data_IF_827576710327
#
_entry.id   IF_827576710327
#
_cell.length_a   1.000
_cell.length_b   1.000
_cell.length_c   1.000
_cell.angle_alpha   90.00
_cell.angle_beta   90.00
_cell.angle_gamma   90.00
#
_symmetry.space_group_name_H-M   'P 1'
#
loop_
_entity.id
_entity.type
_entity.pdbx_description
1 polymer ?
#
# COMPACT_ATOMS: atom_id res chain seq x y z
N UNK A 1 -21.94 0.52 8.86
CA UNK A 1 -22.49 1.48 7.80
C UNK A 1 -21.38 2.33 7.56
N UNK A 2 -21.01 2.87 6.15
CA UNK A 2 -20.36 3.92 5.36
C UNK A 2 -20.40 4.73 6.13
N UNK A 3 -18.96 5.24 6.44
CA UNK A 3 -18.84 6.88 7.42
C UNK A 3 -19.10 8.02 6.56
N UNK A 4 -19.46 7.54 5.33
CA UNK A 4 -19.73 8.82 4.23
C UNK A 4 -20.70 8.89 3.23
N UNK A 5 -21.05 9.77 2.93
CA UNK A 5 -22.17 9.58 1.76
C UNK A 5 -21.71 9.47 0.58
N UNK A 6 -22.54 9.56 -0.74
CA UNK A 6 -22.56 9.57 -1.92
C UNK A 6 -22.10 11.08 -2.41
N UNK A 7 -22.77 12.07 -1.70
CA UNK A 7 -22.57 13.50 -2.00
C UNK A 7 -21.35 14.40 -1.20
N UNK A 8 -20.97 13.18 -0.38
CA UNK A 8 -19.30 14.17 0.32
C UNK A 8 -18.47 13.33 -0.83
N UNK A 9 -18.72 12.13 -1.35
CA UNK A 9 -17.75 12.00 -2.18
C UNK A 9 -17.48 13.02 -3.66
N UNK A 10 -19.00 13.32 -4.39
CA UNK A 10 -19.28 14.18 -5.24
C UNK A 10 -18.64 15.36 -4.92
N UNK A 11 -18.96 16.02 -3.77
CA UNK A 11 -17.91 17.64 -3.43
C UNK A 11 -16.59 17.31 -3.60
N UNK A 12 -15.93 15.99 -3.43
CA UNK A 12 -14.77 16.39 -3.12
C UNK A 12 -13.88 15.99 -4.95
N UNK A 13 -14.69 14.95 -5.57
CA UNK A 13 -14.28 15.05 -6.79
C UNK A 13 -14.30 16.43 -7.87
N UNK A 14 -14.65 17.19 -6.82
CA UNK A 14 -14.94 18.54 -8.28
C UNK A 14 -12.98 19.30 -7.53
N UNK A 15 -12.29 18.71 -6.22
CA UNK A 15 -10.99 19.27 -5.89
C UNK A 15 -9.97 17.95 -6.13
N UNK A 16 -9.53 18.47 -7.69
CA UNK A 16 -8.83 17.41 -8.12
C UNK A 16 -7.61 17.18 -7.26
N UNK A 17 -6.65 18.39 -6.61
CA UNK A 17 -5.90 18.50 -5.63
C UNK A 17 -6.01 17.40 -4.68
N UNK A 18 -6.74 17.26 -3.96
CA UNK A 18 -7.29 16.55 -3.07
C UNK A 18 -7.58 14.67 -3.15
N UNK A 19 -7.55 14.52 -4.33
CA UNK A 19 -7.63 13.52 -5.00
C UNK A 19 -6.29 12.69 -5.24
N UNK A 20 -6.09 11.59 -4.66
CA UNK A 20 -4.94 10.56 -4.77
C UNK A 20 -5.43 9.46 -5.63
N UNK A 21 -4.82 8.80 -6.20
CA UNK A 21 -4.82 7.42 -7.12
C UNK A 21 -3.81 6.70 -6.86
N UNK A 22 -3.81 5.79 -6.24
CA UNK A 22 -2.82 4.47 -5.68
C UNK A 22 -2.97 3.07 -5.90
N UNK A 23 -1.85 2.66 -6.32
CA UNK A 23 -2.23 1.31 -6.59
C UNK A 23 -1.23 0.64 -4.75
N UNK A 24 -1.58 -0.70 -4.76
CA UNK A 24 -0.75 -1.32 -3.66
C UNK A 24 -0.07 -2.29 -4.24
N UNK A 25 1.53 -2.60 -4.24
CA UNK A 25 2.41 -3.50 -5.13
C UNK A 25 2.71 -4.45 -3.88
N UNK A 26 2.88 -5.14 -3.46
CA UNK A 26 3.21 -6.47 -2.59
C UNK A 26 3.82 -7.97 -3.37
N UNK A 27 4.66 -8.71 -2.67
CA UNK A 27 5.00 -10.27 -2.92
C UNK A 27 3.56 -11.09 -2.58
N UNK A 28 3.50 -12.17 -2.81
CA UNK A 28 2.33 -12.93 -2.36
C UNK A 28 2.94 -13.45 -1.03
N UNK A 29 2.01 -13.36 -0.09
CA UNK A 29 1.66 -13.65 1.41
C UNK A 29 2.85 -12.07 2.39
N UNK A 30 3.10 -10.70 1.95
CA UNK A 30 3.60 -9.84 2.44
C UNK A 30 2.41 -9.44 2.76
N UNK A 31 1.14 -9.59 2.91
CA UNK A 31 -0.03 -9.08 3.67
C UNK A 31 -0.65 -8.07 3.31
N UNK A 32 -0.89 -8.01 1.85
CA UNK A 32 -1.49 -6.89 1.03
C UNK A 32 -2.80 -6.91 1.50
N UNK A 33 -3.36 -7.81 1.00
CA UNK A 33 -5.10 -8.00 1.04
C UNK A 33 -5.41 -7.62 2.70
N UNK A 34 -4.53 -8.12 3.58
CA UNK A 34 -5.01 -7.55 5.25
C UNK A 34 -5.05 -6.25 5.10
N UNK A 35 -3.79 -5.51 4.77
CA UNK A 35 -3.30 -3.94 4.96
C UNK A 35 -4.84 -3.08 4.42
N UNK A 36 -4.82 -3.34 2.72
CA UNK A 36 -5.95 -2.99 2.12
C UNK A 36 -7.30 -2.99 3.00
N UNK A 37 -7.46 -4.26 3.85
CA UNK A 37 -9.12 -4.53 4.38
C UNK A 37 -8.76 -3.71 6.06
N UNK A 38 -8.07 -3.47 6.43
CA UNK A 38 -7.82 -2.62 7.08
C UNK A 38 -7.65 -0.60 6.92
N UNK A 39 -7.60 -0.79 5.90
CA UNK A 39 -7.96 0.55 5.30
C UNK A 39 -9.40 1.06 5.42
N UNK A 40 -9.80 -0.45 4.70
CA UNK A 40 -11.26 -0.22 4.31
C UNK A 40 -12.41 -0.62 6.08
N UNK A 41 -12.08 -0.68 6.72
CA UNK A 41 -12.14 -0.87 8.21
C UNK A 41 -12.35 0.95 8.65
N UNK A 42 -10.66 1.60 8.49
CA UNK A 42 -10.63 2.55 9.21
C UNK A 42 -11.82 3.39 8.30
N UNK A 43 -12.04 3.40 7.03
CA UNK A 43 -12.96 4.28 6.35
C UNK A 43 -14.36 3.74 6.64
N UNK A 44 -14.83 3.11 7.09
CA UNK A 44 -15.85 2.87 8.12
C UNK A 44 -16.35 1.98 6.76
N UNK A 45 -16.09 1.06 5.53
CA UNK A 45 -16.89 0.27 4.81
C UNK A 45 -17.10 -0.90 5.30
N UNK A 46 -15.60 -1.37 5.89
CA UNK A 46 -15.93 -2.75 6.36
C UNK A 46 -16.03 -2.35 8.09
N UNK A 47 -17.29 -3.44 8.50
CA UNK A 47 -17.43 -3.25 10.07
C UNK A 47 -15.66 -3.88 10.40
N UNK A 48 -15.28 -3.48 11.67
CA UNK A 48 -14.08 -3.72 12.13
C UNK A 48 -13.56 -5.38 12.76
N UNK A 49 -15.32 -5.97 13.12
CA UNK A 49 -15.43 -7.18 13.16
C UNK A 49 -15.10 -8.40 12.38
N UNK A 50 -15.14 -8.19 10.87
CA UNK A 50 -14.67 -8.37 9.85
C UNK A 50 -13.67 -8.02 9.07
N UNK A 51 -12.72 -7.09 9.79
CA UNK A 51 -11.44 -6.57 8.91
C UNK A 51 -10.72 -7.99 8.98
N UNK A 52 -9.61 -7.94 7.39
CA UNK A 52 -8.83 -8.97 7.75
C UNK A 52 -8.79 -10.20 7.49
N UNK A 53 -10.25 -10.73 7.65
CA UNK A 53 -10.29 -11.88 7.51
C UNK A 53 -11.67 -12.37 6.36
N UNK A 54 -12.25 -10.22 6.25
CA UNK A 54 -12.85 -10.90 5.01
C UNK A 54 -12.26 -10.93 3.75
N UNK A 55 -11.01 -10.02 3.53
CA UNK A 55 -10.65 -9.79 1.87
C UNK A 55 -11.87 -9.22 1.11
N UNK A 56 -11.99 -8.13 1.80
CA UNK A 56 -13.03 -7.16 0.93
C UNK A 56 -12.98 -6.83 -0.60
N UNK A 57 -11.78 -7.12 -0.93
CA UNK A 57 -11.40 -6.72 -2.41
C UNK A 57 -10.93 -8.33 -3.34
N UNK A 58 -10.69 -9.15 -2.18
CA UNK A 58 -11.35 -10.78 -3.50
C UNK A 58 -12.56 -11.11 -3.37
N UNK A 59 -13.03 -10.62 -4.46
CA UNK A 59 -14.67 -10.64 -4.38
C UNK A 59 -15.24 -12.24 -5.35
N UNK A 60 -13.80 -12.68 -5.97
CA UNK A 60 -14.06 -13.97 -6.31
C UNK A 60 -14.25 -15.60 -5.36
N UNK A 61 -14.86 -16.39 -5.69
CA UNK A 61 -14.80 -17.56 -4.24
C UNK A 61 -12.82 -18.48 -4.73
N UNK A 62 -12.28 -18.20 -5.64
CA UNK A 62 -10.96 -18.60 -6.29
C UNK A 62 -9.99 -17.77 -5.49
N UNK A 63 -10.59 -16.75 -5.39
CA UNK A 63 -9.04 -15.71 -4.89
C UNK A 63 -9.43 -16.05 -3.23
N UNK A 64 -10.59 -15.88 -3.01
CA UNK A 64 -10.45 -16.52 -1.19
C UNK A 64 -10.24 -17.60 -0.72
N UNK A 65 -10.46 -18.80 -1.66
CA UNK A 65 -9.70 -20.45 -1.31
C UNK A 65 -7.93 -20.10 -1.60
N UNK A 66 -7.46 -19.69 -2.05
CA UNK A 66 -6.29 -19.21 -2.63
C UNK A 66 -5.34 -18.73 -1.89
N UNK A 67 -6.11 -17.63 -1.13
CA UNK A 67 -5.20 -16.73 -0.71
C UNK A 67 -4.94 -15.54 -1.75
N UNK A 68 -4.79 -15.61 -2.65
CA UNK A 68 -4.39 -14.38 -3.74
C UNK A 68 -5.60 -13.48 -4.77
N UNK A 69 -4.96 -12.85 -4.99
CA UNK A 69 -5.74 -11.32 -5.80
C UNK A 69 -5.61 -11.84 -6.99
N UNK A 70 -6.70 -12.00 -7.61
CA UNK A 70 -6.48 -11.99 -8.97
C UNK A 70 -6.91 -11.14 -10.14
N UNK A 71 -7.91 -10.26 -9.80
CA UNK A 71 -8.48 -9.35 -10.39
C UNK A 71 -8.39 -8.03 -9.72
N UNK A 72 -8.24 -6.70 -10.23
CA UNK A 72 -7.87 -5.38 -9.66
C UNK A 72 -9.60 -5.01 -9.40
N UNK A 73 -9.70 -4.65 -8.03
CA UNK A 73 -10.39 -4.11 -7.35
C UNK A 73 -10.06 -2.29 -7.04
N UNK A 74 -11.08 -1.69 -7.58
CA UNK A 74 -10.89 -0.39 -7.31
C UNK A 74 -11.46 0.00 -5.78
N UNK A 75 -11.38 0.89 -4.56
CA UNK A 75 -11.87 1.00 -3.68
C UNK A 75 -11.67 2.36 -3.17
N UNK A 76 -12.83 3.66 -2.92
CA UNK A 76 -12.49 4.77 -2.85
C UNK A 76 -12.70 4.89 -0.99
N UNK A 77 -11.84 5.77 -0.71
CA UNK A 77 -11.44 6.25 0.76
C UNK A 77 -11.70 7.49 1.04
N UNK A 78 -12.94 7.82 1.69
CA UNK A 78 -12.57 9.21 2.28
C UNK A 78 -12.03 9.27 3.53
N UNK A 79 -11.40 10.64 3.68
CA UNK A 79 -10.55 10.95 4.55
C UNK A 79 -10.57 11.88 4.71
N UNK A 80 -10.42 12.55 6.20
CA UNK A 80 -10.06 13.96 6.67
C UNK A 80 -9.17 13.93 7.86
N UNK A 81 -8.15 15.29 7.13
CA UNK A 81 -6.58 15.11 7.79
C UNK A 81 -6.15 16.18 7.88
N UNK A 82 -5.66 16.29 8.61
CA UNK A 82 -4.41 17.58 9.03
C UNK A 82 -3.11 17.25 8.47
N UNK A 83 -2.91 17.64 7.19
CA UNK A 83 -1.84 17.92 6.60
C UNK A 83 -0.43 18.55 6.95
N UNK A 84 -1.00 20.07 7.83
CA UNK A 84 0.03 21.09 7.64
C UNK A 84 0.00 21.11 9.51
N UNK A 85 -0.32 20.57 10.25
CA UNK A 85 -0.44 20.70 11.74
C UNK A 85 -1.29 21.52 12.27
N UNK A 86 -2.25 22.13 11.18
CA UNK A 86 -2.66 23.50 11.27
C UNK A 86 -3.93 23.65 12.01
N UNK A 87 -4.52 22.47 12.32
CA UNK A 87 -5.50 22.38 12.84
C UNK A 87 -7.03 22.30 12.09
N UNK A 88 -6.84 21.83 11.02
CA UNK A 88 -7.50 22.72 9.58
C UNK A 88 -7.42 21.14 9.20
N UNK A 89 -9.02 19.98 8.79
CA UNK A 89 -8.94 18.88 8.15
C UNK A 89 -9.39 19.13 6.62
N UNK A 90 -8.39 18.70 6.07
CA UNK A 90 -8.83 19.02 4.66
C UNK A 90 -9.35 17.36 4.22
N UNK A 91 -10.23 17.37 3.07
CA UNK A 91 -11.00 16.10 2.76
C UNK A 91 -10.47 15.68 1.57
N UNK A 92 -9.96 14.53 1.73
CA UNK A 92 -9.38 13.69 0.76
C UNK A 92 -9.84 12.44 0.36
N UNK A 93 -9.59 12.19 -0.92
CA UNK A 93 -10.42 11.17 -1.68
C UNK A 93 -9.19 10.45 -2.55
N UNK A 94 -9.20 9.33 -1.58
CA UNK A 94 -8.33 8.40 -2.29
C UNK A 94 -8.53 7.08 -2.92
N UNK A 95 -8.14 6.78 -4.04
CA UNK A 95 -8.44 5.63 -5.08
C UNK A 95 -7.33 4.76 -4.60
N UNK A 96 -7.77 3.81 -4.06
CA UNK A 96 -6.55 2.35 -3.78
C UNK A 96 -6.77 1.72 -5.14
N UNK A 97 -6.20 1.18 -5.86
CA UNK A 97 -6.37 -0.56 -7.07
C UNK A 97 -5.62 -1.45 -5.99
N UNK A 98 -6.38 -2.42 -6.01
CA UNK A 98 -5.50 -3.10 -5.80
C UNK A 98 -5.59 -4.19 -6.48
N UNK A 99 -3.96 -4.58 -7.18
CA UNK A 99 -3.48 -5.03 -8.63
C UNK A 99 -2.98 -6.54 -7.74
N UNK A 100 -3.39 -7.75 -8.69
CA UNK A 100 -2.78 -8.90 -8.83
C UNK A 100 -0.83 -8.72 -8.08
N UNK A 101 -0.63 -9.68 -7.09
CA UNK A 101 0.79 -9.85 -6.66
C UNK A 101 1.45 -10.85 -7.70
N UNK A 102 0.63 -11.60 -8.40
CA UNK A 102 1.44 -12.89 -8.77
C UNK A 102 1.90 -12.45 -10.22
N UNK A 103 2.83 -13.13 -10.51
CA UNK A 103 3.64 -12.84 -11.89
C UNK A 103 2.62 -12.89 -13.40
N UNK A 104 1.96 -14.08 -12.92
CA UNK A 104 0.85 -14.74 -14.49
C UNK A 104 0.11 -13.52 -15.10
N UNK A 105 -0.25 -12.45 -13.88
CA UNK A 105 -1.47 -11.40 -13.94
C UNK A 105 -0.69 -10.37 -14.19
N UNK A 106 0.79 -9.99 -14.83
CA UNK A 106 1.88 -8.94 -15.55
C UNK A 106 0.72 -7.80 -15.94
N UNK A 107 0.07 -8.40 -17.08
CA UNK A 107 -0.73 -7.42 -18.18
C UNK A 107 -1.58 -6.61 -17.45
N UNK A 108 -2.94 -7.18 -16.49
CA UNK A 108 -3.31 -6.63 -15.11
C UNK A 108 -2.47 -5.62 -14.45
N UNK A 109 -1.67 -6.07 -13.90
CA UNK A 109 -0.67 -4.75 -13.11
C UNK A 109 -0.08 -3.77 -13.13
N UNK A 110 -0.01 -4.34 -14.73
CA UNK A 110 0.51 -2.98 -15.79
C UNK A 110 -0.47 -1.81 -15.71
N UNK A 111 -2.03 -2.41 -16.00
CA UNK A 111 -3.08 -1.28 -16.80
C UNK A 111 -3.20 -0.93 -15.17
N UNK A 112 -3.26 -1.47 -14.37
CA UNK A 112 -3.27 -0.65 -12.52
C UNK A 112 -2.52 0.29 -12.51
N UNK A 113 -0.92 -0.15 -12.84
CA UNK A 113 0.19 1.11 -12.56
C UNK A 113 -0.04 2.34 -13.32
N UNK A 114 -0.97 2.19 -14.96
CA UNK A 114 -1.29 3.21 -15.12
C UNK A 114 -2.02 4.14 -15.24
N UNK A 115 -2.86 3.91 -13.92
CA UNK A 115 -4.15 4.60 -13.40
C UNK A 115 -3.53 5.36 -12.33
N UNK A 116 -2.42 4.87 -12.04
CA UNK A 116 -2.35 5.77 -10.53
C UNK A 116 -0.78 6.73 -10.75
N UNK A 117 -0.99 7.08 -9.63
CA UNK A 117 -0.12 8.13 -9.42
C UNK A 117 0.96 7.71 -8.83
N UNK A 118 0.14 7.48 -7.63
CA UNK A 118 1.46 6.81 -6.57
C UNK A 118 0.87 5.13 -6.37
N UNK A 119 2.19 4.45 -5.77
CA UNK A 119 2.40 2.97 -5.23
C UNK A 119 2.44 3.09 -4.12
N UNK A 120 1.96 2.33 -2.99
CA UNK A 120 2.14 1.76 -1.85
C UNK A 120 2.85 0.16 -2.16
N UNK A 121 3.93 0.57 -1.28
CA UNK A 121 5.02 -0.70 -1.33
C UNK A 121 4.91 -1.24 -0.28
N UNK A 122 4.41 -2.80 0.08
CA UNK A 122 4.02 -3.56 0.84
C UNK A 122 5.31 -4.50 1.40
N UNK A 123 6.71 -4.29 2.22
CA UNK A 123 7.44 -5.15 2.21
C UNK A 123 7.09 -5.60 3.43
N UNK A 124 7.79 -7.49 3.59
CA UNK A 124 7.75 -8.02 5.14
C UNK A 124 9.31 -7.47 6.03
N UNK A 125 8.87 -7.58 7.33
CA UNK A 125 10.17 -7.00 8.08
C UNK A 125 11.36 -7.78 7.63
N UNK A 126 10.90 -9.38 7.54
CA UNK A 126 11.65 -10.73 7.98
C UNK A 126 12.12 -11.09 6.30
N UNK A 127 11.55 -11.20 6.00
CA UNK A 127 11.63 -11.53 3.95
C UNK A 127 12.44 -10.73 3.47
N UNK A 128 11.97 -9.17 3.23
CA UNK A 128 12.64 -8.28 3.02
C UNK A 128 11.85 -8.14 1.65
N UNK A 129 13.01 -7.48 0.65
CA UNK A 129 12.24 -7.66 -1.10
C UNK A 129 12.39 -8.71 -1.49
N UNK A 130 11.27 -9.08 -2.37
CA UNK A 130 11.08 -10.20 -2.98
C UNK A 130 11.06 -9.84 -4.65
N UNK A 131 11.37 -10.98 -5.56
CA UNK A 131 11.46 -10.45 -6.82
C UNK A 131 10.36 -9.94 -7.31
N UNK A 132 9.07 -10.01 -6.81
CA UNK A 132 7.97 -9.77 -7.17
C UNK A 132 7.71 -8.51 -7.19
N UNK A 133 7.94 -7.80 -5.67
CA UNK A 133 8.00 -6.67 -5.47
C UNK A 133 8.73 -5.70 -6.58
N UNK A 134 10.27 -6.43 -6.71
CA UNK A 134 11.19 -5.68 -7.52
C UNK A 134 10.58 -5.69 -8.57
N UNK A 135 10.00 -6.58 -9.26
CA UNK A 135 9.29 -6.78 -10.55
C UNK A 135 8.23 -5.09 -11.29
N UNK A 136 7.42 -5.56 -10.14
CA UNK A 136 6.45 -4.56 -9.99
C UNK A 136 6.83 -3.03 -9.53
N UNK A 137 7.72 -2.80 -8.71
CA UNK A 137 8.46 -1.85 -8.31
C UNK A 137 8.86 -1.31 -9.79
N UNK A 138 9.91 -2.13 -10.40
CA UNK A 138 10.51 -1.56 -12.02
C UNK A 138 9.66 -1.30 -12.90
N UNK A 139 8.22 -1.71 -13.09
CA UNK A 139 7.12 -1.35 -13.96
C UNK A 139 6.61 0.03 -13.31
N UNK A 140 6.61 0.08 -11.91
CA UNK A 140 6.01 1.69 -11.36
C UNK A 140 6.98 2.72 -11.83
N UNK A 141 8.26 2.76 -11.37
CA UNK A 141 9.49 3.92 -12.14
C UNK A 141 9.73 3.62 -13.30
N UNK A 142 9.33 2.69 -14.57
CA UNK A 142 8.67 2.99 -16.07
C UNK A 142 7.41 3.87 -16.15
N UNK A 143 6.53 3.46 -15.64
CA UNK A 143 5.35 4.29 -15.28
C UNK A 143 5.25 5.57 -14.74
N UNK A 144 6.54 5.97 -14.27
CA UNK A 144 6.84 7.48 -13.44
C UNK A 144 5.83 7.31 -12.07
N UNK A 145 5.52 6.36 -11.66
CA UNK A 145 4.62 6.21 -10.29
C UNK A 145 5.55 6.43 -9.17
N UNK A 146 5.44 7.48 -8.24
CA UNK A 146 5.61 7.98 -6.96
C UNK A 146 5.68 6.44 -6.15
N UNK A 147 6.53 6.18 -5.48
CA UNK A 147 6.36 4.82 -4.29
C UNK A 147 6.45 5.22 -2.99
N UNK A 148 5.43 4.99 -2.30
CA UNK A 148 5.59 5.33 -0.88
C UNK A 148 5.49 3.53 0.02
N UNK A 149 7.09 3.18 1.12
CA UNK A 149 6.74 1.94 1.76
C UNK A 149 6.08 1.61 2.86
N UNK A 150 5.76 0.99 3.44
CA UNK A 150 4.93 -0.03 4.55
C UNK A 150 5.67 -1.28 4.61
N UNK A 151 6.47 -1.39 5.64
CA UNK A 151 7.36 -2.06 6.53
C UNK A 151 6.19 -3.21 7.05
N UNK A 152 5.92 -4.32 6.59
CA UNK A 152 4.80 -4.70 7.27
C UNK A 152 5.25 -6.17 8.19
N UNK A 153 4.60 -6.81 8.97
CA UNK A 153 4.77 -7.83 9.77
C UNK A 153 6.08 -7.41 11.13
N UNK A 154 5.80 -6.40 11.68
CA UNK A 154 6.40 -6.44 12.60
C UNK A 154 5.92 -7.35 13.78
N UNK A 155 5.00 -7.37 13.89
CA UNK A 155 4.67 -8.88 15.10
C UNK A 155 5.37 -10.34 14.84
N UNK A 156 6.24 -10.51 13.95
CA UNK A 156 6.93 -11.73 13.92
C UNK A 156 7.67 -11.62 14.39
N UNK A 157 8.70 -10.23 14.01
CA UNK A 157 9.61 -10.33 14.97
C UNK A 157 9.95 -9.81 16.27
N UNK A 158 8.86 -9.15 16.60
CA UNK A 158 8.72 -8.60 18.10
C UNK A 158 8.30 -10.55 18.50
N UNK A 159 6.81 -11.07 18.18
CA UNK A 159 6.79 -12.26 18.89
C UNK A 159 7.01 -13.98 18.47
N UNK A 160 7.23 -13.98 17.76
CA UNK A 160 7.96 -14.74 17.19
C UNK A 160 9.59 -15.22 17.10
N UNK A 161 10.16 -13.83 16.54
CA UNK A 161 11.64 -14.29 16.48
C UNK A 161 12.50 -13.46 17.56
N UNK A 162 11.80 -12.41 18.48
CA UNK A 162 11.69 -12.00 20.05
C UNK A 162 13.08 -11.19 19.54
N UNK A 163 13.23 -10.60 18.63
CA UNK A 163 14.81 -9.59 18.10
C UNK A 163 14.90 -8.60 19.44
N UNK A 164 15.19 -8.04 19.31
CA UNK A 164 16.07 -6.59 20.08
C UNK A 164 15.73 -5.94 19.27
N UNK A 165 15.74 -4.43 20.08
CA UNK A 165 15.57 -3.01 19.40
C UNK A 165 16.74 -2.76 18.39
N UNK A 166 18.23 -2.99 18.48
CA UNK A 166 19.19 -3.23 17.85
C UNK A 166 19.27 -3.71 16.14
N UNK A 167 19.10 -5.07 16.34
CA UNK A 167 18.60 -5.86 15.18
C UNK A 167 17.01 -5.64 14.67
N UNK A 168 16.18 -4.99 15.25
CA UNK A 168 15.30 -4.97 14.53
C UNK A 168 15.21 -3.42 13.61
N UNK A 169 16.10 -2.14 14.32
CA UNK A 169 16.58 -1.46 13.54
C UNK A 169 17.66 -1.86 12.65
N UNK A 170 18.44 -2.38 12.43
CA UNK A 170 19.65 -2.94 11.23
C UNK A 170 18.38 -3.65 10.29
N UNK A 171 17.59 -4.50 10.62
CA UNK A 171 16.27 -4.68 9.82
C UNK A 171 15.87 -3.82 8.91
N UNK A 172 15.08 -3.01 9.52
CA UNK A 172 14.27 -1.94 8.94
C UNK A 172 15.19 -1.32 8.26
N UNK A 173 16.41 -0.60 8.34
CA UNK A 173 17.44 0.14 7.64
C UNK A 173 17.50 -1.15 5.80
N UNK A 174 17.94 -2.01 6.45
CA UNK A 174 18.41 -2.71 5.36
C UNK A 174 17.20 -3.02 4.25
N UNK A 175 16.08 -3.15 4.83
CA UNK A 175 14.91 -2.98 4.04
C UNK A 175 14.78 -1.78 3.31
N UNK A 176 14.65 -0.71 3.88
CA UNK A 176 14.88 0.72 3.22
C UNK A 176 15.98 0.64 1.93
N UNK A 177 17.19 -0.09 2.59
CA UNK A 177 18.03 0.38 1.48
C UNK A 177 18.18 -0.51 0.16
N UNK A 178 17.15 -1.75 0.52
CA UNK A 178 16.95 -2.76 -0.70
C UNK A 178 16.16 -2.19 -1.76
N UNK A 179 15.01 -1.13 -0.93
CA UNK A 179 13.82 -0.43 -2.15
C UNK A 179 14.72 0.56 -2.51
N UNK A 180 15.45 1.27 -2.04
CA UNK A 180 16.08 2.34 -2.16
C UNK A 180 17.22 2.58 -3.52
N UNK A 181 17.79 0.92 -3.67
CA UNK A 181 18.73 0.55 -4.37
C UNK A 181 17.67 -0.17 -5.50
N UNK A 182 16.52 -0.28 -5.93
CA UNK A 182 15.47 -1.03 -6.48
C UNK A 182 15.55 0.41 -7.50
N UNK A 183 15.15 1.65 -7.09
CA UNK A 183 14.49 2.87 -7.01
C UNK A 183 15.40 3.39 -8.04
N UNK A 184 17.12 3.66 -7.20
CA UNK A 184 17.62 4.29 -7.64
C UNK A 184 18.30 3.37 -9.30
N UNK A 185 18.54 2.51 -9.54
CA UNK A 185 18.50 1.35 -10.78
C UNK A 185 17.60 1.84 -11.85
N UNK A 186 16.28 2.01 -11.33
CA UNK A 186 15.38 2.29 -12.60
C UNK A 186 14.78 3.66 -12.48
N UNK A 187 14.82 4.16 -11.69
CA UNK A 187 14.30 6.20 -11.83
C UNK A 187 15.16 6.75 -13.25
N UNK A 188 13.58 7.50 -13.64
CA UNK A 188 14.33 8.56 -14.94
C UNK A 188 14.37 9.63 -14.12
N UNK A 189 15.94 10.43 -15.37
CA UNK A 189 16.11 11.64 -14.73
C UNK A 189 15.49 12.75 -14.70
N UNK A 190 13.94 12.67 -15.05
CA UNK A 190 13.34 13.45 -14.94
C UNK A 190 12.24 13.18 -13.83
N UNK A 191 12.44 12.27 -12.91
CA UNK A 191 11.06 12.16 -12.04
C UNK A 191 11.55 12.66 -10.26
N UNK A 192 13.10 13.57 -10.71
CA UNK A 192 13.36 13.91 -8.84
C UNK A 192 13.79 13.13 -8.31
N UNK A 193 14.13 13.14 -7.04
CA UNK A 193 14.38 12.75 -5.72
C UNK A 193 13.09 11.47 -5.56
N UNK A 194 13.11 10.02 -5.56
CA UNK A 194 12.22 9.17 -5.35
C UNK A 194 12.73 8.59 -4.50
N UNK A 195 13.78 8.79 -3.62
CA UNK A 195 13.76 7.75 -2.44
C UNK A 195 13.06 7.94 -1.29
N UNK A 196 12.89 6.93 -0.70
CA UNK A 196 12.47 6.38 0.47
C UNK A 196 12.75 6.80 1.76
N UNK A 197 13.01 7.56 2.44
CA UNK A 197 13.36 8.01 3.91
C UNK A 197 11.92 7.97 5.02
N UNK A 198 12.48 7.35 6.05
CA UNK A 198 11.64 7.53 7.09
C UNK A 198 11.65 9.08 8.05
N UNK A 199 12.47 9.50 7.44
CA UNK A 199 12.81 11.11 8.50
C UNK A 199 11.67 12.21 7.45
N UNK A 200 11.26 11.61 6.38
CA UNK A 200 10.41 12.02 5.15
C UNK A 200 9.01 12.04 5.49
N UNK A 201 8.63 10.89 6.05
CA UNK A 201 7.68 10.41 6.30
C UNK A 201 7.19 9.31 5.04
N UNK A 202 7.90 8.87 3.88
CA UNK A 202 7.63 7.98 3.27
C UNK A 202 7.88 6.50 3.08
N UNK A 203 8.21 6.27 4.54
CA UNK A 203 7.93 5.14 5.00
C UNK A 203 7.65 4.58 6.47
N UNK A 204 6.46 3.26 6.49
CA UNK A 204 5.31 3.53 7.39
C UNK A 204 6.29 2.33 8.26
N UNK A 205 6.02 2.10 9.32
CA UNK A 205 6.09 0.31 9.90
C UNK A 205 5.11 -0.05 11.10
N UNK A 206 4.18 -1.27 10.48
CA UNK A 206 3.35 -1.42 11.02
C UNK A 206 3.35 -3.36 10.89
N UNK A 207 2.16 -3.96 11.50
CA UNK A 207 1.83 -4.98 11.01
C UNK A 207 -0.10 -4.85 11.00
N UNK A 208 -0.27 -5.19 9.68
CA UNK A 208 -1.72 -5.27 8.76
C UNK A 208 -2.64 -6.17 9.44
N UNK A 209 -2.55 -7.18 10.05
CA UNK A 209 -3.25 -8.30 10.91
C UNK A 209 -3.66 -7.52 12.12
N UNK A 210 -3.24 -7.12 13.09
CA UNK A 210 -3.69 -6.65 14.53
C UNK A 210 -4.17 -4.96 14.46
N UNK A 211 -5.01 -4.63 14.05
CA UNK A 211 -5.67 -3.35 13.56
C UNK A 211 -7.06 -3.32 14.71
#
# INVERSE_FOLDING_TARGET
MVNFSVDQIREIMDKQDNIRNMSVIAHVDHGKSTLTDSLLCKAGIIASKVAGDARATDTREDEKERGITIKSTGVSLYYEYDIYDNKTLEKFLINLIDSPGHVDFSSEVTAALRVTDGALVVVDCVEGVCVQTETVLRQAMQEKIKPVVMVNKIDRAILELKHDGETMYQNFVRVVDMVNVIINTYQQEDMGDLLVHPELGSVSFGSGKEC
#
